data_IF_164193428381
#
_entry.id   IF_164193428381
#
_cell.length_a   1.000
_cell.length_b   1.000
_cell.length_c   1.000
_cell.angle_alpha   90.00
_cell.angle_beta   90.00
_cell.angle_gamma   90.00
#
_symmetry.space_group_name_H-M   'P 1'
#
loop_
_entity.id
_entity.type
_entity.pdbx_description
1 polymer ?
#
# COMPACT_ATOMS: atom_id res chain seq x y z
N UNK A 1 18.16 -6.60 -4.20
CA UNK A 1 16.74 -6.18 -3.32
C UNK A 1 17.02 -5.44 -1.96
N UNK A 2 15.97 -4.80 -1.97
CA UNK A 2 16.04 -4.03 -0.88
C UNK A 2 14.73 -4.35 0.23
N UNK A 3 14.50 -4.37 1.26
CA UNK A 3 13.61 -5.21 2.30
C UNK A 3 13.33 -3.73 3.38
N UNK A 4 12.46 -3.55 3.58
CA UNK A 4 11.97 -3.16 5.18
C UNK A 4 10.74 -3.68 5.64
N UNK A 5 10.67 -4.23 6.41
CA UNK A 5 9.64 -5.05 7.01
C UNK A 5 8.34 -4.40 7.92
N UNK A 6 7.15 -4.34 7.76
CA UNK A 6 6.28 -4.26 9.02
C UNK A 6 7.22 -4.09 10.52
N UNK A 7 7.59 -5.54 10.71
CA UNK A 7 8.33 -5.61 12.21
C UNK A 7 9.30 -4.86 12.49
N UNK A 8 10.36 -3.97 11.52
CA UNK A 8 10.85 -3.17 11.12
C UNK A 8 10.83 -1.67 11.82
N UNK A 9 9.74 -1.38 11.18
CA UNK A 9 8.83 -0.29 11.22
C UNK A 9 8.22 -0.36 12.52
N UNK A 10 7.33 -1.31 13.13
CA UNK A 10 5.97 -1.17 13.89
C UNK A 10 6.32 -2.03 15.20
N UNK A 11 7.14 -2.78 15.37
CA UNK A 11 7.47 -4.03 16.27
C UNK A 11 8.47 -3.26 17.08
N UNK A 12 9.83 -3.41 16.28
CA UNK A 12 11.31 -2.39 16.72
C UNK A 12 11.65 -1.42 16.44
N UNK A 13 10.79 -0.60 15.37
CA UNK A 13 11.06 0.78 15.37
C UNK A 13 12.56 1.25 15.58
N UNK A 14 12.86 0.44 14.42
CA UNK A 14 14.28 1.05 13.91
C UNK A 14 13.87 2.02 13.14
N UNK A 15 13.00 2.14 12.32
CA UNK A 15 12.81 3.94 11.47
C UNK A 15 11.23 3.82 11.33
N UNK A 16 10.63 5.29 10.91
CA UNK A 16 9.66 5.39 10.61
C UNK A 16 8.70 5.21 9.41
N UNK A 17 7.31 5.00 9.62
CA UNK A 17 6.75 4.78 8.27
C UNK A 17 7.36 5.59 7.13
N UNK A 18 7.33 6.74 7.16
CA UNK A 18 7.83 8.05 6.25
C UNK A 18 9.25 7.70 5.61
N UNK A 19 10.08 7.36 6.83
CA UNK A 19 11.47 7.02 6.56
C UNK A 19 11.81 6.02 5.99
N UNK A 20 11.08 4.96 5.93
CA UNK A 20 11.20 3.53 5.00
C UNK A 20 10.38 3.88 3.58
N UNK A 21 9.14 4.46 3.32
CA UNK A 21 8.58 5.39 1.99
C UNK A 21 9.65 5.87 1.20
N UNK A 22 10.21 6.68 2.41
CA UNK A 22 11.17 7.79 1.67
C UNK A 22 11.97 7.02 1.02
N UNK A 23 13.37 5.86 2.05
CA UNK A 23 13.86 5.26 1.73
C UNK A 23 13.44 4.37 -0.03
N UNK A 24 12.71 3.72 0.19
CA UNK A 24 12.35 3.24 -1.24
C UNK A 24 12.19 3.88 -2.39
N UNK A 25 11.48 5.34 -2.32
CA UNK A 25 11.28 6.34 -3.39
C UNK A 25 12.84 6.38 -3.49
N UNK A 26 13.94 6.51 -3.11
CA UNK A 26 15.54 7.22 -3.01
C UNK A 26 15.88 5.85 -3.68
N UNK A 27 15.93 4.60 -3.68
CA UNK A 27 16.09 3.98 -4.06
C UNK A 27 15.82 3.56 -5.25
N UNK A 28 14.62 4.04 -5.76
CA UNK A 28 14.07 3.69 -7.09
C UNK A 28 14.19 5.17 -8.21
N UNK A 29 14.95 5.98 -7.43
CA UNK A 29 14.55 7.20 -8.28
C UNK A 29 15.09 7.10 -9.37
N UNK A 30 16.62 6.44 -10.15
CA UNK A 30 16.81 6.64 -11.28
C UNK A 30 16.10 5.25 -12.00
N UNK A 31 15.46 5.50 -11.43
CA UNK A 31 14.61 3.60 -12.07
C UNK A 31 13.19 3.83 -12.88
N UNK A 32 12.91 3.28 -14.21
CA UNK A 32 11.35 2.85 -14.31
C UNK A 32 10.79 2.23 -13.34
N UNK A 33 9.79 2.30 -12.22
CA UNK A 33 9.53 1.62 -11.12
C UNK A 33 7.25 1.40 -11.20
N UNK A 34 7.04 0.57 -10.52
CA UNK A 34 5.59 0.80 -10.45
C UNK A 34 5.49 0.84 -9.10
N UNK A 35 4.02 1.24 -8.34
CA UNK A 35 3.43 0.88 -7.06
C UNK A 35 2.93 -0.37 -6.91
N UNK A 36 3.21 -0.76 -6.30
CA UNK A 36 2.09 -2.48 -5.87
C UNK A 36 1.76 -2.41 -4.95
N UNK A 37 0.16 -2.76 -4.53
CA UNK A 37 -0.49 -2.73 -2.83
C UNK A 37 -1.33 -3.86 -2.80
N UNK A 38 -0.68 -4.92 -2.22
CA UNK A 38 -1.36 -6.07 -1.78
C UNK A 38 -2.04 -6.01 -0.66
N UNK A 39 -3.24 -5.84 -1.15
CA UNK A 39 -4.45 -5.53 0.16
C UNK A 39 -4.57 -6.70 0.89
N UNK A 40 -4.25 -7.49 1.24
CA UNK A 40 -3.60 -8.88 1.89
C UNK A 40 -2.72 -8.05 3.05
N UNK A 41 -1.84 -7.01 2.63
CA UNK A 41 -0.86 -6.46 4.04
C UNK A 41 -1.69 -5.67 4.73
N UNK A 42 -2.95 -5.33 4.35
CA UNK A 42 -3.54 -4.06 4.85
C UNK A 42 -4.57 -4.67 6.08
N UNK A 43 -4.50 -4.24 7.11
CA UNK A 43 -5.61 -4.82 8.63
C UNK A 43 -6.77 -4.59 8.00
N UNK A 44 -7.42 -5.72 8.59
CA UNK A 44 -9.05 -5.70 8.45
C UNK A 44 -9.52 -5.79 7.42
N UNK A 45 -8.99 -6.34 5.94
CA UNK A 45 -9.65 -5.48 4.72
C UNK A 45 -9.71 -7.04 3.82
N UNK A 46 -10.75 -7.16 3.03
CA UNK A 46 -11.71 -8.78 2.59
C UNK A 46 -10.89 -8.97 1.78
N UNK A 47 -10.17 -10.11 1.82
CA UNK A 47 -9.41 -10.75 1.26
C UNK A 47 -9.25 -12.40 1.63
N UNK A 48 -8.27 -12.98 0.40
CA UNK A 48 -8.03 -14.81 1.24
C UNK A 48 -7.30 -14.48 2.36
N UNK A 49 -6.76 -13.94 3.07
CA UNK A 49 -5.30 -13.51 3.99
C UNK A 49 -5.94 -12.39 4.88
N UNK A 50 -6.81 -11.87 5.52
CA UNK A 50 -7.41 -10.36 5.97
C UNK A 50 -6.05 -10.97 7.62
N UNK A 51 -5.51 -10.34 7.74
CA UNK A 51 -4.65 -9.67 8.84
C UNK A 51 -5.59 -9.15 9.79
N UNK A 52 -5.62 -9.20 11.07
CA UNK A 52 -5.87 -8.31 12.05
C UNK A 52 -4.84 -7.31 12.49
N UNK A 53 -3.25 -7.49 12.10
CA UNK A 53 -2.34 -6.81 12.36
C UNK A 53 -1.40 -6.56 11.24
N UNK A 54 -1.30 -5.19 10.56
CA UNK A 54 -1.20 -5.07 9.18
C UNK A 54 -0.73 -3.45 9.55
N UNK A 55 -0.54 -3.24 7.81
CA UNK A 55 -0.57 -1.56 7.68
C UNK A 55 -1.90 -1.09 7.62
N UNK A 56 -2.10 -0.01 8.32
CA UNK A 56 -3.48 0.73 8.44
C UNK A 56 -3.74 0.78 6.96
N UNK A 57 -4.98 1.77 6.46
CA UNK A 57 -5.48 2.03 5.41
C UNK A 57 -4.87 3.37 5.01
N UNK A 58 -4.82 4.18 6.15
CA UNK A 58 -3.74 5.58 5.70
C UNK A 58 -2.73 5.56 5.63
N UNK A 59 -1.80 4.34 6.13
CA UNK A 59 -0.60 4.51 5.91
C UNK A 59 -0.13 4.07 4.37
N UNK A 60 -1.25 2.89 4.18
CA UNK A 60 -1.45 2.71 2.43
C UNK A 60 -1.90 3.82 1.68
N UNK A 61 -2.67 4.55 2.07
CA UNK A 61 -3.30 6.15 1.38
C UNK A 61 -1.55 7.22 1.17
N UNK A 62 -1.03 7.08 2.43
CA UNK A 62 0.15 8.16 2.68
C UNK A 62 1.54 7.48 1.50
N UNK A 63 1.89 6.12 1.47
CA UNK A 63 2.21 5.44 0.38
C UNK A 63 2.19 5.76 -0.98
N UNK A 64 0.99 5.78 -1.38
CA UNK A 64 0.71 5.49 -2.39
C UNK A 64 0.62 7.43 -3.29
N UNK A 65 0.10 8.24 -2.25
CA UNK A 65 0.50 9.44 -2.26
C UNK A 65 1.60 10.26 -2.63
N UNK A 66 2.59 9.39 -1.72
CA UNK A 66 3.99 10.52 -1.45
C UNK A 66 4.59 9.53 -2.66
N UNK A 67 4.55 8.10 -2.98
CA UNK A 67 5.40 7.75 -4.07
C UNK A 67 4.88 8.07 -5.52
N UNK A 68 3.46 7.98 -5.41
CA UNK A 68 3.11 9.14 -6.78
C UNK A 68 3.84 10.01 -7.44
N UNK A 69 4.12 11.13 -6.46
CA UNK A 69 4.97 12.81 -6.41
C UNK A 69 6.37 12.25 -6.47
N UNK A 70 6.64 11.64 -5.79
CA UNK A 70 8.30 11.39 -5.56
C UNK A 70 8.89 10.49 -6.82
N UNK A 71 8.17 9.36 -6.80
CA UNK A 71 8.91 8.26 -7.39
C UNK A 71 8.79 8.11 -8.70
N UNK A 72 7.55 8.97 -9.42
CA UNK A 72 7.28 9.46 -11.18
C UNK A 72 7.11 7.37 -11.14
N UNK A 73 5.94 6.93 -10.90
CA UNK A 73 5.62 5.66 -11.01
C UNK A 73 4.93 5.31 -12.55
N UNK A 74 5.51 4.36 -13.08
CA UNK A 74 4.71 3.75 -14.49
C UNK A 74 3.23 3.39 -14.28
N UNK A 75 2.55 3.05 -13.34
CA UNK A 75 1.82 2.09 -12.93
C UNK A 75 1.88 2.23 -11.55
N UNK A 76 0.08 1.73 -11.12
CA UNK A 76 -0.21 1.24 -9.88
C UNK A 76 -1.27 -0.02 -9.94
N UNK A 77 -0.67 -0.62 -8.91
CA UNK A 77 -1.06 -1.96 -9.32
C UNK A 77 -1.56 -2.53 -7.88
N UNK A 78 -2.84 -3.34 -7.93
CA UNK A 78 -3.53 -3.34 -6.76
C UNK A 78 -4.50 -4.87 -6.89
N UNK A 79 -4.11 -5.59 -5.88
CA UNK A 79 -4.22 -7.29 -5.89
C UNK A 79 -4.76 -7.60 -4.44
N UNK A 80 -5.24 -8.93 -4.72
CA UNK A 80 -5.68 -9.75 -3.17
C UNK A 80 -6.91 -8.99 -2.03
N UNK A 81 -7.29 -7.85 -2.67
CA UNK A 81 -8.80 -7.64 -2.41
C UNK A 81 -10.12 -7.86 -3.18
N UNK A 82 -10.98 -8.10 -2.35
CA UNK A 82 -12.37 -8.83 -2.32
C UNK A 82 -13.43 -7.84 -1.95
N UNK A 83 -14.37 -7.75 -2.34
CA UNK A 83 -15.54 -7.54 -2.05
C UNK A 83 -16.46 -8.67 -1.50
N UNK A 84 -16.24 -9.80 -2.32
CA UNK A 84 -16.99 -10.79 -2.04
C UNK A 84 -16.22 -12.25 -1.96
N UNK A 85 -16.02 -13.13 -0.94
CA UNK A 85 -15.39 -14.06 -1.20
C UNK A 85 -16.37 -15.02 -1.27
N UNK A 86 -15.62 -16.21 -2.22
CA UNK A 86 -16.70 -17.27 -1.92
C UNK A 86 -16.85 -18.36 -1.13
N UNK A 87 -16.56 -17.93 0.27
CA UNK A 87 -17.57 -18.56 1.68
C UNK A 87 -18.19 -17.50 1.77
N UNK A 88 -18.90 -16.63 1.53
CA UNK A 88 -20.19 -16.27 1.82
C UNK A 88 -19.67 -14.54 2.60
N UNK A 89 -18.00 -14.91 3.16
CA UNK A 89 -18.18 -13.26 3.36
C UNK A 89 -18.11 -11.78 2.19
N UNK A 90 -18.78 -10.81 2.55
CA UNK A 90 -18.63 -9.59 2.17
C UNK A 90 -18.45 -8.30 3.08
N UNK A 91 -17.67 -7.10 2.11
CA UNK A 91 -17.35 -6.16 2.59
C UNK A 91 -16.85 -4.83 1.42
N UNK A 92 -18.25 -4.36 1.30
CA UNK A 92 -17.76 -3.07 0.43
C UNK A 92 -16.99 -2.13 0.65
N UNK A 93 -16.41 -2.33 1.99
CA UNK A 93 -15.50 -0.87 2.25
C UNK A 93 -14.28 -1.19 1.38
N UNK A 94 -13.86 -2.61 0.75
CA UNK A 94 -12.67 -2.35 -0.39
C UNK A 94 -12.88 -1.99 -1.20
N UNK A 95 -14.08 -1.97 -1.99
CA UNK A 95 -14.21 -1.00 -3.15
C UNK A 95 -13.79 0.59 -2.81
N UNK A 96 -14.40 0.83 -2.07
CA UNK A 96 -14.16 2.18 -1.51
C UNK A 96 -12.41 2.74 -1.38
N UNK A 97 -11.93 1.61 -0.22
CA UNK A 97 -10.68 1.58 -0.25
C UNK A 97 -9.68 1.61 -1.13
N UNK A 98 -9.85 0.48 -2.80
CA UNK A 98 -9.63 1.13 -3.95
C UNK A 98 -10.01 2.39 -4.58
N UNK A 99 -10.90 2.58 -4.57
CA UNK A 99 -10.98 4.06 -5.13
C UNK A 99 -10.35 5.06 -4.34
N UNK A 100 -10.40 5.26 -3.00
CA UNK A 100 -9.46 5.60 -2.46
C UNK A 100 -7.51 5.67 -2.97
N UNK A 101 -7.12 4.97 -3.21
CA UNK A 101 -5.83 5.01 -3.60
C UNK A 101 -5.52 5.43 -4.63
N UNK A 102 -6.50 4.67 -5.94
CA UNK A 102 -6.80 5.36 -6.85
C UNK A 102 -6.49 6.56 -7.34
N UNK A 103 -7.39 6.91 -6.57
CA UNK A 103 -7.73 8.92 -6.24
C UNK A 103 -6.29 9.62 -5.88
N UNK A 104 -5.59 8.82 -4.98
CA UNK A 104 -4.28 9.50 -4.27
C UNK A 104 -3.37 8.94 -5.23
N UNK A 105 -3.12 8.24 -5.80
CA UNK A 105 -2.47 7.43 -7.27
C UNK A 105 -2.51 9.01 -8.38
N UNK A 106 -3.59 9.00 -8.69
CA UNK A 106 -3.79 10.61 -9.93
C UNK A 106 -3.74 11.75 -8.86
N UNK A 107 -3.90 11.96 -8.21
CA UNK A 107 -3.63 13.60 -7.36
C UNK A 107 -2.08 13.44 -7.20
N UNK A 108 -1.53 12.59 -6.89
CA UNK A 108 -0.21 12.54 -6.60
C UNK A 108 0.86 12.87 -7.45
N UNK A 109 0.36 12.58 -8.91
CA UNK A 109 1.24 12.59 -10.07
C UNK A 109 1.73 13.91 -10.44
N UNK A 110 2.87 14.29 -10.51
CA UNK A 110 3.08 15.44 -11.41
C UNK A 110 2.44 16.23 -12.66
#
# INVERSE_FOLDING_TARGET
>A
MDCITFEDIFIHEKRTFMQAVSHATVFTEDTLCGIEIDLDSIENTLSSAITPAGFSPLHARQYVSFAAASAKPAYLHICEGATRLSNGKTDETTGKLISYLVSDFVKGLP
#
